data_IF_350796503470
#
_entry.id   IF_350796503470
#
_cell.length_a   1.000
_cell.length_b   1.000
_cell.length_c   1.000
_cell.angle_alpha   90.00
_cell.angle_beta   90.00
_cell.angle_gamma   90.00
#
_symmetry.space_group_name_H-M   'P 1'
#
loop_
_entity.id
_entity.type
_entity.pdbx_description
1 polymer ?
#
# COMPACT_ATOMS: atom_id res chain seq x y z
N UNK A 1 -41.77 9.58 -74.40
CA UNK A 1 -41.81 8.42 -73.53
C UNK A 1 -40.96 8.79 -72.51
N UNK A 2 -41.24 9.08 -71.50
CA UNK A 2 -40.69 9.68 -69.87
C UNK A 2 -39.81 9.49 -69.80
N UNK A 3 -39.02 10.73 -69.58
CA UNK A 3 -39.57 12.34 -69.00
C UNK A 3 -38.63 13.56 -68.03
N UNK A 4 -38.05 14.33 -68.41
CA UNK A 4 -38.92 16.19 -67.95
C UNK A 4 -38.06 15.90 -66.86
N UNK A 5 -36.55 16.58 -67.05
CA UNK A 5 -36.16 17.97 -66.48
C UNK A 5 -36.47 18.06 -64.57
N UNK A 6 -35.56 19.32 -64.05
CA UNK A 6 -34.05 19.90 -64.27
C UNK A 6 -33.85 20.44 -62.82
N UNK A 7 -32.27 20.96 -63.17
CA UNK A 7 -32.32 22.41 -62.52
C UNK A 7 -31.61 22.34 -60.67
N UNK A 8 -30.51 23.04 -60.44
CA UNK A 8 -30.09 23.91 -59.48
C UNK A 8 -29.88 23.87 -57.86
N UNK A 9 -29.60 23.91 -57.04
CA UNK A 9 -29.35 24.73 -55.77
C UNK A 9 -30.33 25.90 -56.03
N UNK A 10 -30.72 26.98 -54.57
CA UNK A 10 -29.77 26.85 -53.40
C UNK A 10 -30.90 27.21 -52.21
N UNK A 11 -30.09 27.11 -50.67
CA UNK A 11 -30.61 28.15 -49.81
C UNK A 11 -31.45 28.41 -48.58
N UNK A 12 -31.33 28.12 -47.61
CA UNK A 12 -31.62 29.36 -45.95
C UNK A 12 -32.96 28.90 -45.78
N UNK A 13 -33.01 29.89 -44.95
CA UNK A 13 -33.88 30.42 -43.54
C UNK A 13 -35.53 29.43 -43.36
N UNK A 14 -35.87 30.23 -41.42
CA UNK A 14 -35.49 30.81 -40.76
C UNK A 14 -36.29 30.47 -39.59
N UNK A 15 -35.43 30.31 -38.27
CA UNK A 15 -35.15 31.72 -37.50
C UNK A 15 -36.02 31.54 -35.99
N UNK A 16 -35.76 31.88 -34.76
CA UNK A 16 -36.37 32.36 -33.57
C UNK A 16 -35.61 31.51 -32.43
N UNK A 17 -34.54 31.96 -31.95
CA UNK A 17 -34.41 33.38 -30.74
C UNK A 17 -35.54 32.52 -29.44
N UNK A 18 -34.92 33.51 -28.49
CA UNK A 18 -33.41 33.85 -27.94
C UNK A 18 -33.66 33.42 -26.05
N UNK A 19 -32.30 33.47 -25.49
CA UNK A 19 -31.20 34.44 -25.45
C UNK A 19 -30.22 33.66 -24.91
N UNK A 20 -28.48 33.81 -24.69
CA UNK A 20 -28.09 34.58 -23.82
C UNK A 20 -28.29 34.49 -22.29
N UNK A 21 -26.81 34.16 -21.49
CA UNK A 21 -26.05 35.20 -21.30
C UNK A 21 -24.62 34.58 -21.51
N UNK A 22 -23.52 34.95 -21.31
CA UNK A 22 -21.82 35.41 -21.97
C UNK A 22 -21.28 34.88 -20.43
N UNK A 23 -20.21 34.83 -19.95
CA UNK A 23 -18.70 35.06 -20.79
C UNK A 23 -17.76 34.11 -20.31
N UNK A 24 -16.82 34.62 -21.37
CA UNK A 24 -15.54 33.69 -21.26
C UNK A 24 -13.84 34.22 -20.88
N UNK A 25 -13.20 32.88 -20.49
CA UNK A 25 -12.09 33.76 -20.55
C UNK A 25 -11.06 32.82 -21.81
N UNK A 26 -10.01 33.75 -22.35
CA UNK A 26 -8.96 32.72 -23.59
C UNK A 26 -8.00 32.65 -22.56
N UNK A 27 -6.92 31.90 -22.87
CA UNK A 27 -5.20 31.53 -22.47
C UNK A 27 -4.95 31.95 -23.80
N UNK A 28 -4.18 32.17 -23.73
CA UNK A 28 -3.09 32.17 -25.13
C UNK A 28 -2.34 30.72 -25.33
N UNK A 29 -2.67 30.58 -26.29
CA UNK A 29 -1.37 29.66 -26.99
C UNK A 29 0.07 30.64 -26.88
N UNK A 30 1.17 30.69 -26.63
CA UNK A 30 2.06 30.87 -26.74
C UNK A 30 3.16 29.86 -27.26
N UNK A 31 3.94 30.01 -28.19
CA UNK A 31 4.39 29.03 -28.84
C UNK A 31 6.22 29.23 -28.38
N UNK A 32 6.71 28.68 -27.37
CA UNK A 32 8.14 28.49 -26.90
C UNK A 32 8.38 26.62 -27.29
N UNK A 33 9.12 26.41 -28.43
CA UNK A 33 10.31 25.86 -28.92
C UNK A 33 11.20 25.72 -27.67
N UNK A 34 11.50 24.66 -26.89
CA UNK A 34 12.17 24.12 -26.26
C UNK A 34 12.43 22.45 -25.85
N UNK A 35 12.96 22.22 -27.33
CA UNK A 35 13.83 20.69 -27.49
C UNK A 35 14.49 20.75 -26.19
N UNK A 36 14.11 20.20 -25.00
CA UNK A 36 14.48 19.37 -23.91
C UNK A 36 14.38 17.83 -23.72
N UNK A 37 15.38 17.34 -23.82
CA UNK A 37 14.70 15.65 -23.21
C UNK A 37 14.56 15.88 -22.22
N UNK A 38 13.74 16.24 -21.51
CA UNK A 38 13.11 15.16 -19.98
C UNK A 38 13.32 13.95 -20.00
N UNK A 39 14.39 13.71 -20.48
CA UNK A 39 14.71 11.93 -20.27
C UNK A 39 14.84 11.68 -19.07
N UNK A 40 13.70 11.63 -17.96
CA UNK A 40 13.09 11.37 -16.69
C UNK A 40 13.86 10.38 -15.75
N UNK A 41 15.09 9.84 -15.67
CA UNK A 41 15.89 9.08 -15.09
C UNK A 41 15.53 8.44 -14.25
N UNK A 42 14.63 7.52 -13.82
CA UNK A 42 14.19 7.04 -12.89
C UNK A 42 14.13 5.62 -12.94
N UNK A 43 14.57 4.80 -13.73
CA UNK A 43 14.83 3.39 -13.33
C UNK A 43 15.87 2.98 -13.96
N UNK A 44 16.94 2.82 -12.38
CA UNK A 44 18.32 1.74 -12.64
C UNK A 44 18.04 0.99 -11.29
N UNK A 45 17.89 0.03 -11.26
CA UNK A 45 17.72 -1.41 -10.25
C UNK A 45 19.02 -1.74 -10.63
N UNK A 46 20.15 -1.82 -9.48
CA UNK A 46 21.84 -2.83 -9.47
C UNK A 46 22.17 -3.49 -8.48
N UNK A 47 22.43 -4.47 -8.82
CA UNK A 47 23.29 -5.43 -8.09
C UNK A 47 23.28 -5.48 -6.55
N UNK A 48 22.34 -6.83 -6.02
CA UNK A 48 22.67 -7.25 -4.63
C UNK A 48 24.41 -7.81 -4.91
N UNK A 49 24.98 -7.01 -4.01
CA UNK A 49 26.24 -7.72 -3.49
C UNK A 49 26.41 -7.66 -1.87
N UNK A 50 27.30 -8.77 -1.51
CA UNK A 50 26.75 -9.41 -0.43
C UNK A 50 27.98 -8.59 0.42
N UNK A 51 27.54 -8.16 1.76
CA UNK A 51 28.39 -7.53 3.04
C UNK A 51 29.26 -6.31 2.61
N UNK A 52 30.07 -5.93 3.40
CA UNK A 52 29.57 -4.82 4.36
C UNK A 52 30.17 -3.39 4.89
N UNK A 53 28.82 -2.36 5.38
CA UNK A 53 29.05 -1.23 6.05
C UNK A 53 29.84 -0.24 5.36
N UNK A 54 29.63 1.10 5.22
CA UNK A 54 30.08 2.12 5.39
C UNK A 54 28.38 3.28 5.81
N UNK A 55 28.72 4.22 6.18
CA UNK A 55 28.00 5.70 6.16
C UNK A 55 27.62 6.71 5.36
N UNK A 56 26.53 7.51 4.86
CA UNK A 56 26.45 8.80 5.04
C UNK A 56 25.34 9.50 5.03
N UNK A 57 24.82 10.37 5.67
CA UNK A 57 23.40 11.11 6.24
C UNK A 57 23.20 11.96 4.85
N UNK A 58 21.97 12.11 4.70
CA UNK A 58 21.79 13.49 3.84
C UNK A 58 20.03 13.13 4.35
N UNK A 59 19.86 14.38 5.50
CA UNK A 59 18.48 14.93 5.48
C UNK A 59 17.35 15.40 4.58
N UNK A 60 16.14 14.85 4.04
CA UNK A 60 15.29 15.89 3.77
C UNK A 60 13.77 15.47 4.20
N UNK A 61 13.94 15.97 5.29
CA UNK A 61 12.68 15.55 6.26
C UNK A 61 11.22 16.37 5.97
N UNK A 62 9.89 15.66 5.69
CA UNK A 62 8.76 16.83 5.32
C UNK A 62 8.30 16.49 6.62
N UNK A 63 7.84 17.56 7.12
CA UNK A 63 7.07 17.48 8.55
C UNK A 63 5.27 16.99 8.57
N UNK A 64 5.35 16.49 8.80
CA UNK A 64 3.57 15.70 9.79
C UNK A 64 2.96 16.88 10.57
N UNK A 65 1.92 17.29 10.59
CA UNK A 65 1.57 18.02 11.98
C UNK A 65 0.96 17.28 12.69
N UNK A 66 0.97 17.47 13.94
CA UNK A 66 0.50 16.60 14.62
C UNK A 66 -1.11 16.45 15.51
N UNK A 67 -1.88 15.87 14.68
CA UNK A 67 -3.32 15.34 14.91
C UNK A 67 -3.25 13.93 15.41
N UNK A 68 -4.45 13.86 15.96
CA UNK A 68 -4.77 12.54 16.68
C UNK A 68 -4.48 11.26 16.37
N UNK A 69 -3.55 10.46 17.41
CA UNK A 69 -2.36 9.48 16.87
C UNK A 69 -3.23 8.55 16.39
N UNK A 70 -3.58 8.41 15.08
CA UNK A 70 -3.87 6.99 14.08
C UNK A 70 -2.26 5.86 13.73
N UNK A 71 -2.18 5.05 14.10
CA UNK A 71 -1.53 4.26 13.44
C UNK A 71 -1.25 3.92 12.54
N UNK A 72 -0.29 3.96 10.97
CA UNK A 72 0.27 3.77 10.10
C UNK A 72 0.24 2.63 10.13
N UNK A 73 -0.34 1.68 8.74
CA UNK A 73 0.09 0.09 8.54
C UNK A 73 0.38 -0.06 6.99
N UNK A 74 1.07 -1.48 7.01
CA UNK A 74 1.24 -1.33 5.80
C UNK A 74 1.97 -2.98 5.89
N UNK A 75 1.68 -3.35 4.17
CA UNK A 75 2.59 -4.73 4.39
C UNK A 75 2.86 -4.43 2.78
N UNK A 76 4.44 -5.10 2.65
CA UNK A 76 5.63 -5.44 1.81
C UNK A 76 6.17 -6.48 1.34
N UNK A 77 6.53 -7.55 0.77
CA UNK A 77 6.83 -7.96 0.52
C UNK A 77 8.56 -8.42 -0.10
N UNK A 78 9.39 -7.74 0.86
CA UNK A 78 10.85 -7.35 0.29
C UNK A 78 11.64 -8.95 0.09
N UNK A 79 12.10 -9.36 0.71
CA UNK A 79 11.90 -11.01 1.81
C UNK A 79 11.05 -12.16 0.75
N UNK A 80 10.06 -11.91 0.41
CA UNK A 80 8.88 -12.60 0.27
C UNK A 80 8.08 -13.67 0.77
N UNK A 81 7.89 -12.98 2.29
CA UNK A 81 7.13 -13.20 2.97
C UNK A 81 5.93 -11.66 2.95
N UNK A 82 4.78 -11.81 3.52
CA UNK A 82 4.47 -10.43 4.00
C UNK A 82 4.94 -9.74 4.96
N UNK A 83 5.47 -8.79 4.71
CA UNK A 83 6.40 -8.07 5.96
C UNK A 83 5.34 -6.82 5.89
N UNK A 84 4.77 -7.02 7.35
CA UNK A 84 3.96 -5.87 8.17
C UNK A 84 4.77 -4.82 8.87
N UNK A 85 4.72 -3.54 8.50
CA UNK A 85 5.17 -2.41 9.42
C UNK A 85 4.42 -1.42 9.98
N UNK A 86 4.47 -1.21 10.78
CA UNK A 86 2.97 -0.63 12.01
C UNK A 86 4.14 0.63 12.61
N UNK A 87 3.94 1.82 12.20
CA UNK A 87 4.26 2.84 12.38
C UNK A 87 3.36 3.51 13.90
N UNK A 88 4.55 3.62 14.83
CA UNK A 88 3.70 4.16 16.44
C UNK A 88 3.76 5.61 16.77
N UNK A 89 2.37 6.22 16.32
CA UNK A 89 2.63 7.95 16.52
C UNK A 89 3.70 8.27 17.43
N UNK A 90 3.03 7.85 18.43
CA UNK A 90 3.67 8.29 19.79
C UNK A 90 5.11 8.13 19.89
N UNK A 91 5.56 7.45 19.01
CA UNK A 91 7.16 7.08 19.33
C UNK A 91 8.15 7.67 18.01
N UNK A 92 7.20 7.67 16.98
CA UNK A 92 7.90 7.41 15.80
C UNK A 92 8.71 6.80 15.15
N UNK A 93 8.38 5.46 16.12
CA UNK A 93 9.24 4.20 15.92
C UNK A 93 8.45 3.13 14.95
N UNK A 94 8.75 2.66 13.93
CA UNK A 94 8.47 1.59 13.30
C UNK A 94 8.90 -0.05 14.10
N UNK A 95 7.36 -0.59 13.83
CA UNK A 95 7.43 -1.94 14.99
C UNK A 95 7.59 -3.17 13.42
N UNK A 96 7.56 -3.52 13.32
CA UNK A 96 7.85 -4.75 12.29
C UNK A 96 7.67 -6.27 12.67
N UNK A 97 7.08 -6.88 11.68
CA UNK A 97 6.58 -8.46 12.08
C UNK A 97 6.28 -8.84 10.67
N UNK A 98 6.75 -10.41 10.67
CA UNK A 98 6.49 -11.37 9.23
C UNK A 98 5.20 -12.45 10.04
N UNK A 99 3.96 -12.63 8.61
CA UNK A 99 3.24 -13.97 8.94
C UNK A 99 3.74 -14.46 8.12
N UNK A 100 4.02 -15.68 8.07
CA UNK A 100 4.30 -17.01 7.42
C UNK A 100 2.76 -17.06 6.72
N UNK A 101 2.69 -17.00 5.95
CA UNK A 101 1.36 -17.19 5.00
C UNK A 101 1.68 -18.50 4.43
N UNK A 102 0.23 -19.09 3.96
CA UNK A 102 0.42 -20.30 2.48
C UNK A 102 -0.18 -19.64 1.67
N UNK A 103 0.03 -20.43 0.74
CA UNK A 103 -0.19 -20.04 -1.04
C UNK A 103 -1.54 -20.88 -0.94
N UNK A 104 -2.03 -19.46 -1.46
CA UNK A 104 -4.01 -19.50 -1.97
C UNK A 104 -4.88 -19.06 -0.55
N UNK A 105 -4.24 -18.84 0.64
CA UNK A 105 -4.59 -18.38 1.71
C UNK A 105 -5.53 -17.20 0.95
N UNK A 106 -6.44 -16.65 1.91
CA UNK A 106 -7.22 -15.16 1.66
C UNK A 106 -6.89 -14.76 2.74
N UNK A 107 -6.31 -13.46 3.53
CA UNK A 107 -6.08 -13.18 4.63
C UNK A 107 -6.72 -12.00 4.53
N UNK A 108 -7.47 -11.82 5.97
CA UNK A 108 -8.51 -9.92 6.12
C UNK A 108 -7.64 -9.20 7.14
N UNK A 109 -7.34 -8.44 6.16
CA UNK A 109 -5.95 -7.01 6.08
C UNK A 109 -6.90 -5.98 7.28
N UNK A 110 -7.94 -5.78 7.00
CA UNK A 110 -9.05 -4.73 7.34
C UNK A 110 -10.56 -5.58 7.45
N UNK A 111 -11.04 -5.17 8.74
CA UNK A 111 -12.55 -4.98 8.52
C UNK A 111 -13.08 -4.26 9.89
N UNK A 112 -13.47 -3.23 9.25
CA UNK A 112 -14.60 -2.56 9.80
C UNK A 112 -16.08 -2.49 10.06
N UNK A 113 -16.50 -3.26 11.00
CA UNK A 113 -18.34 -3.70 10.91
C UNK A 113 -18.90 -2.54 11.22
N UNK A 114 -18.47 -1.46 11.27
CA UNK A 114 -19.63 0.17 11.38
C UNK A 114 -19.20 1.13 10.60
N UNK A 115 -18.13 0.46 9.60
CA UNK A 115 -18.29 1.71 8.27
C UNK A 115 -18.61 0.57 7.24
N UNK A 116 -18.71 -0.70 7.50
CA UNK A 116 -18.63 -1.88 6.33
C UNK A 116 -17.52 -1.89 5.29
N UNK A 117 -16.29 -1.59 5.57
CA UNK A 117 -15.13 -1.78 5.04
C UNK A 117 -15.08 -3.60 5.23
N UNK A 118 -14.28 -3.78 4.23
CA UNK A 118 -13.38 -4.84 4.08
C UNK A 118 -12.30 -4.83 3.38
N UNK A 119 -11.39 -5.42 3.98
CA UNK A 119 -9.70 -5.56 2.70
C UNK A 119 -9.77 -6.48 2.92
N UNK A 120 -9.73 -7.50 1.85
CA UNK A 120 -9.24 -9.53 2.05
C UNK A 120 -8.07 -9.11 0.62
N UNK A 121 -6.67 -10.28 1.25
CA UNK A 121 -5.50 -9.87 -0.10
C UNK A 121 -5.31 -11.73 -0.08
N UNK A 122 -4.97 -12.23 -0.99
CA UNK A 122 -4.77 -13.58 -1.89
C UNK A 122 -3.50 -13.66 -1.84
N UNK A 123 -2.96 -14.89 -1.28
CA UNK A 123 -1.52 -15.05 -1.32
C UNK A 123 -1.13 -15.75 -2.25
N UNK A 124 -0.16 -15.36 -3.53
CA UNK A 124 0.77 -16.54 -4.69
C UNK A 124 2.04 -17.29 -3.58
N UNK A 125 2.42 -18.52 -3.94
CA UNK A 125 3.34 -18.56 -3.40
C UNK A 125 4.32 -18.57 -4.12
N UNK A 126 5.40 -18.47 -3.68
CA UNK A 126 6.92 -18.29 -4.18
C UNK A 126 7.83 -19.18 -3.91
N UNK A 127 9.12 -19.14 -5.17
CA UNK A 127 10.31 -20.46 -4.90
C UNK A 127 11.07 -20.59 -3.29
N UNK A 128 11.11 -21.02 -2.52
CA UNK A 128 11.65 -21.06 -1.01
C UNK A 128 13.30 -20.45 -1.66
N UNK A 129 13.38 -20.22 -0.77
CA UNK A 129 15.33 -20.04 -0.87
C UNK A 129 15.79 -20.95 -0.75
N UNK A 130 17.40 -21.36 -1.08
CA UNK A 130 18.31 -22.58 -0.50
C UNK A 130 18.85 -22.58 0.80
N UNK A 131 18.87 -23.65 1.20
CA UNK A 131 18.78 -23.49 2.69
C UNK A 131 18.08 -23.56 3.88
N UNK A 132 16.94 -22.56 3.58
CA UNK A 132 15.63 -22.24 4.13
C UNK A 132 14.33 -22.86 3.90
N UNK A 133 13.91 -23.51 2.76
CA UNK A 133 13.33 -24.74 2.25
C UNK A 133 12.06 -24.49 3.19
N UNK A 134 12.09 -24.73 4.24
CA UNK A 134 11.29 -24.97 5.51
C UNK A 134 10.31 -23.81 5.71
N UNK A 135 10.65 -22.43 5.02
CA UNK A 135 9.89 -21.02 5.24
C UNK A 135 9.02 -21.09 4.00
N UNK A 136 7.89 -21.54 4.22
CA UNK A 136 7.14 -20.75 2.59
C UNK A 136 7.08 -18.99 2.72
N UNK A 137 7.33 -19.07 1.00
CA UNK A 137 7.50 -17.74 0.27
C UNK A 137 5.90 -17.56 0.03
N UNK A 138 5.68 -16.23 0.29
CA UNK A 138 3.96 -15.67 -0.30
C UNK A 138 3.96 -14.13 -0.49
N UNK A 139 3.38 -14.26 -1.46
CA UNK A 139 2.97 -12.74 -1.99
C UNK A 139 1.46 -12.37 -2.19
N UNK A 140 1.45 -10.88 -2.09
CA UNK A 140 -0.05 -10.74 -2.12
C UNK A 140 0.00 -10.48 -4.28
N UNK A 141 -0.79 -11.36 -4.79
CA UNK A 141 -0.88 -10.76 -6.57
C UNK A 141 -2.37 -10.20 -6.68
N UNK A 142 -3.55 -10.20 -5.40
CA UNK A 142 -4.52 -9.80 -5.54
C UNK A 142 -4.72 -8.85 -4.06
N UNK A 143 -5.47 -7.79 -4.26
CA UNK A 143 -6.32 -7.59 -3.02
C UNK A 143 -7.88 -6.86 -3.70
N UNK A 144 -9.09 -7.31 -2.53
CA UNK A 144 -10.04 -7.04 -2.97
C UNK A 144 -10.55 -5.85 -1.75
N UNK A 145 -11.39 -5.23 -1.93
CA UNK A 145 -11.62 -3.81 -1.23
C UNK A 145 -13.04 -3.61 -1.11
N UNK A 146 -14.08 -3.89 -0.35
CA UNK A 146 -15.78 -4.28 -0.46
C UNK A 146 -15.69 -2.60 0.69
N UNK A 147 -16.93 -1.92 0.24
CA UNK A 147 -17.82 -1.02 1.01
C UNK A 147 -18.74 -1.44 1.42
N UNK A 148 -20.10 -1.21 2.34
CA UNK A 148 -21.31 -1.61 2.07
C UNK A 148 -22.08 -0.14 2.33
N UNK A 149 -22.16 -0.14 0.99
CA UNK A 149 -23.32 1.07 0.41
C UNK A 149 -24.49 1.54 1.42
N UNK A 150 -25.44 0.67 2.39
CA UNK A 150 -26.59 0.41 1.94
C UNK A 150 -27.35 1.17 1.47
N UNK A 151 -27.12 1.00 0.04
CA UNK A 151 -28.08 1.50 -1.16
C UNK A 151 -28.00 0.39 -2.25
N UNK A 152 -28.34 0.60 -2.93
CA UNK A 152 -28.78 -0.13 -4.55
C UNK A 152 -27.33 -1.39 -4.90
N UNK A 153 -26.44 -1.50 -4.44
CA UNK A 153 -25.47 -1.77 -4.50
C UNK A 153 -23.97 -1.69 -3.64
N UNK A 154 -23.43 -2.81 -3.32
CA UNK A 154 -22.43 -2.54 -2.45
C UNK A 154 -21.20 -2.33 -3.45
N UNK A 155 -20.36 -1.49 -3.22
CA UNK A 155 -18.90 -1.06 -4.19
C UNK A 155 -18.06 -2.22 -3.37
N UNK A 156 -17.32 -2.71 -4.53
CA UNK A 156 -15.87 -3.64 -4.42
C UNK A 156 -15.08 -3.11 -5.59
N UNK A 157 -13.99 -3.33 -5.02
CA UNK A 157 -12.87 -2.73 -5.98
C UNK A 157 -11.78 -4.13 -5.73
N UNK A 158 -11.60 -4.70 -7.14
CA UNK A 158 -10.95 -5.66 -6.92
C UNK A 158 -9.24 -5.28 -7.76
N UNK A 159 -8.48 -5.07 -7.07
CA UNK A 159 -6.88 -4.65 -7.24
C UNK A 159 -6.01 -6.25 -7.58
N UNK A 160 -5.54 -6.45 -8.72
CA UNK A 160 -4.81 -7.28 -9.58
C UNK A 160 -3.52 -7.11 -10.12
N UNK A 161 -2.49 -7.51 -10.48
CA UNK A 161 -1.32 -7.01 -11.13
C UNK A 161 -1.61 -6.13 -12.72
N UNK A 162 -2.44 -7.00 -13.35
CA UNK A 162 -2.89 -6.87 -14.45
C UNK A 162 -3.63 -5.18 -14.76
N UNK A 163 -4.50 -5.05 -13.72
CA UNK A 163 -6.04 -4.06 -13.62
C UNK A 163 -6.66 -3.77 -12.12
N UNK A 164 -7.05 -2.91 -11.96
CA UNK A 164 -8.31 -2.46 -11.30
C UNK A 164 -9.75 -2.44 -11.44
N UNK A 165 -10.43 -3.07 -10.77
CA UNK A 165 -12.19 -3.27 -11.22
C UNK A 165 -12.66 -2.20 -10.24
N UNK A 166 -13.73 -1.80 -10.99
CA UNK A 166 -14.46 -1.28 -9.56
C UNK A 166 -16.05 -1.76 -9.92
N UNK A 167 -16.24 -2.35 -9.11
CA UNK A 167 -18.41 -3.31 -9.14
C UNK A 167 -18.94 -2.46 -7.94
N UNK A 168 -20.26 -2.50 -8.55
CA UNK A 168 -21.55 -1.96 -7.69
C UNK A 168 -22.53 -1.61 -9.16
N UNK A 169 -23.25 -0.30 -8.62
CA UNK A 169 -24.08 0.59 -9.75
C UNK A 169 -23.57 0.21 -11.10
N UNK A 170 -22.18 0.13 -11.21
CA UNK A 170 -21.78 -0.23 -12.55
C UNK A 170 -20.41 -0.78 -12.44
N UNK A 171 -19.85 -1.22 -13.97
CA UNK A 171 -18.99 -1.63 -13.76
C UNK A 171 -17.70 -0.89 -14.48
N UNK A 172 -16.21 -0.32 -13.94
CA UNK A 172 -15.23 0.37 -14.77
C UNK A 172 -13.94 -0.64 -14.61
N UNK A 173 -12.80 -0.49 -15.43
CA UNK A 173 -11.80 -1.49 -15.10
C UNK A 173 -10.75 -0.42 -15.76
N UNK A 174 -9.70 -0.46 -14.85
CA UNK A 174 -8.35 0.46 -15.08
C UNK A 174 -7.22 -0.48 -15.88
N UNK A 175 -6.98 -0.93 -16.87
CA UNK A 175 -5.44 -1.63 -16.66
C UNK A 175 -4.40 -0.68 -15.72
N UNK A 176 -3.33 -1.31 -15.10
CA UNK A 176 -2.47 -0.39 -14.46
C UNK A 176 -1.72 -0.39 -15.41
N UNK A 177 -1.13 0.01 -16.88
CA UNK A 177 -0.17 0.35 -18.13
C UNK A 177 -0.56 1.32 -18.00
N UNK A 178 -1.38 2.21 -17.65
CA UNK A 178 -1.96 3.56 -18.07
C UNK A 178 -2.35 4.32 -16.68
N UNK A 179 -2.47 5.21 -16.84
CA UNK A 179 -2.64 7.09 -15.86
C UNK A 179 -4.29 6.76 -15.81
N UNK A 180 -5.31 6.50 -15.24
CA UNK A 180 -6.17 6.75 -15.01
C UNK A 180 -6.96 7.16 -13.79
N UNK A 181 -8.12 7.26 -13.43
CA UNK A 181 -9.07 7.77 -12.39
C UNK A 181 -10.90 7.20 -12.84
N UNK A 182 -11.16 6.64 -11.40
CA UNK A 182 -12.61 6.33 -11.84
C UNK A 182 -13.35 6.96 -10.38
N UNK A 183 -14.34 7.83 -10.41
CA UNK A 183 -14.70 8.05 -9.39
C UNK A 183 -16.52 7.70 -8.98
N UNK A 184 -16.52 6.85 -8.61
CA UNK A 184 -18.06 6.61 -8.02
C UNK A 184 -18.92 6.81 -6.83
N UNK A 185 -19.84 7.54 -6.21
CA UNK A 185 -20.57 7.55 -5.11
C UNK A 185 -19.52 8.49 -4.09
N UNK A 186 -18.90 7.79 -2.76
CA UNK A 186 -17.64 7.72 -2.08
C UNK A 186 -16.59 7.50 -2.42
N UNK A 187 -16.07 7.11 -3.41
CA UNK A 187 -14.95 6.04 -4.18
C UNK A 187 -14.52 6.81 -4.98
N UNK A 188 -13.03 7.45 -4.94
CA UNK A 188 -11.92 7.40 -5.71
C UNK A 188 -10.95 6.76 -6.12
N UNK A 189 -10.63 6.33 -7.20
CA UNK A 189 -9.63 5.06 -7.50
C UNK A 189 -9.03 5.35 -8.47
N UNK A 190 -7.35 5.69 -8.45
CA UNK A 190 -6.79 6.32 -9.23
C UNK A 190 -5.46 5.63 -9.30
N UNK A 191 -5.31 5.03 -10.93
CA UNK A 191 -4.23 4.26 -11.03
C UNK A 191 -2.71 5.05 -11.94
N UNK A 192 -1.59 5.02 -11.15
CA UNK A 192 -0.44 5.69 -11.88
C UNK A 192 0.43 4.52 -11.97
N UNK A 193 0.54 4.56 -13.84
CA UNK A 193 0.87 3.50 -14.65
C UNK A 193 2.02 2.56 -14.09
N UNK A 194 1.73 1.13 -13.73
CA UNK A 194 2.65 0.23 -12.97
C UNK A 194 3.40 0.49 -11.61
N UNK A 195 3.20 1.80 -11.23
CA UNK A 195 3.83 1.86 -9.81
C UNK A 195 2.89 2.17 -8.72
N UNK A 196 1.43 2.77 -8.71
CA UNK A 196 0.50 2.68 -7.85
C UNK A 196 -0.90 2.98 -8.15
N UNK A 197 -1.64 2.62 -7.47
CA UNK A 197 -3.65 2.48 -7.07
C UNK A 197 -3.35 3.51 -5.67
N UNK A 198 -3.84 4.35 -5.90
CA UNK A 198 -4.66 5.35 -5.18
C UNK A 198 -6.12 4.69 -4.79
N UNK A 199 -6.59 4.64 -3.35
CA UNK A 199 -8.24 4.50 -3.12
C UNK A 199 -8.36 5.22 -2.19
N UNK A 200 -9.24 6.03 -2.38
CA UNK A 200 -10.14 6.96 -1.33
C UNK A 200 -11.32 7.04 -1.15
N UNK A 201 -11.65 6.55 -0.32
CA UNK A 201 -13.09 6.72 0.49
C UNK A 201 -13.11 7.37 1.55
N UNK A 202 -14.85 7.92 1.50
CA UNK A 202 -15.21 9.27 2.30
C UNK A 202 -14.43 9.00 4.06
N UNK A 203 -14.75 10.42 4.43
CA UNK A 203 -14.38 10.49 5.95
C UNK A 203 -13.18 10.67 6.03
N UNK A 204 -12.11 10.37 5.77
CA UNK A 204 -10.50 10.37 5.73
C UNK A 204 -9.89 8.70 5.63
N UNK A 205 -10.45 7.87 4.84
CA UNK A 205 -10.28 6.75 4.83
C UNK A 205 -9.39 6.51 3.67
N UNK A 206 -7.82 6.25 3.34
CA UNK A 206 -6.98 6.35 2.11
C UNK A 206 -6.39 5.30 2.35
N UNK A 207 -6.61 4.87 1.33
CA UNK A 207 -5.65 3.23 0.85
C UNK A 207 -4.38 3.44 0.00
N UNK A 208 -3.33 2.95 -0.17
CA UNK A 208 -2.92 2.83 -1.17
C UNK A 208 -2.08 1.40 -1.56
N UNK A 209 -2.12 1.33 -3.02
CA UNK A 209 -1.69 -0.46 -3.37
C UNK A 209 -0.34 0.14 -4.03
N UNK A 210 0.74 -0.37 -3.78
CA UNK A 210 2.15 -0.05 -4.51
C UNK A 210 2.20 -1.71 -5.57
N UNK A 211 2.40 -1.52 -6.90
CA UNK A 211 2.50 -2.33 -7.54
C UNK A 211 4.58 -2.85 -7.64
N UNK A 212 4.79 -3.87 -7.45
CA UNK A 212 6.10 -4.29 -7.36
C UNK A 212 6.93 -5.03 -8.14
N UNK A 213 6.87 -4.34 -9.29
CA UNK A 213 7.41 -4.71 -10.45
C UNK A 213 9.31 -4.61 -10.33
N UNK A 214 9.67 -5.80 -11.28
CA UNK A 214 11.33 -6.16 -11.05
C UNK A 214 11.78 -6.16 -12.63
N UNK A 215 12.54 -5.07 -12.68
CA UNK A 215 13.20 -5.51 -14.39
C UNK A 215 14.34 -6.23 -14.64
N UNK A 216 15.05 -6.74 -13.21
CA UNK A 216 15.87 -7.98 -13.76
C UNK A 216 15.49 -9.19 -12.24
N UNK A 217 14.56 -9.92 -12.26
CA UNK A 217 14.11 -10.63 -10.99
C UNK A 217 14.91 -12.32 -10.90
N UNK A 218 15.74 -12.16 -10.03
CA UNK A 218 16.00 -13.42 -9.63
C UNK A 218 14.84 -14.32 -9.51
N UNK A 219 14.94 -15.79 -9.40
CA UNK A 219 14.13 -17.08 -9.20
C UNK A 219 13.26 -16.40 -8.14
N UNK A 220 13.98 -15.75 -7.26
CA UNK A 220 13.16 -15.69 -5.56
C UNK A 220 12.34 -14.50 -5.69
N UNK A 221 12.08 -13.48 -6.81
CA UNK A 221 11.55 -11.88 -6.81
C UNK A 221 10.32 -12.68 -7.77
N UNK A 222 9.23 -12.15 -7.36
CA UNK A 222 8.32 -12.07 -8.18
C UNK A 222 7.19 -10.90 -7.86
N UNK A 223 6.69 -10.26 -9.43
CA UNK A 223 5.88 -8.69 -8.83
C UNK A 223 4.54 -9.79 -7.78
N UNK A 224 4.39 -8.10 -7.47
CA UNK A 224 3.36 -8.49 -6.16
C UNK A 224 2.96 -7.39 -6.02
N UNK A 225 2.10 -7.11 -5.09
CA UNK A 225 0.86 -5.97 -4.34
C UNK A 225 1.58 -5.43 -2.85
N UNK A 226 2.16 -4.37 -2.43
CA UNK A 226 2.13 -3.71 -1.34
C UNK A 226 1.03 -3.25 -1.10
N UNK A 227 0.38 -3.43 0.16
CA UNK A 227 -0.92 -2.44 0.67
C UNK A 227 -0.70 -1.82 1.93
N UNK A 228 -1.18 -0.59 1.76
CA UNK A 228 -0.53 1.36 2.69
C UNK A 228 -1.93 1.39 3.18
N UNK A 229 -2.48 1.49 4.27
CA UNK A 229 -3.34 2.43 5.18
C UNK A 229 -2.33 3.59 5.70
N UNK A 230 -2.42 4.76 4.73
CA UNK A 230 -2.13 5.73 4.46
C UNK A 230 -3.35 7.07 5.07
N UNK A 231 -4.38 7.00 5.57
CA UNK A 231 -4.61 7.78 6.39
C UNK A 231 -6.27 7.01 6.85
N UNK A 232 -6.42 6.72 8.43
CA UNK A 232 -7.24 5.78 8.73
C UNK A 232 -7.84 6.19 9.59
N UNK A 233 -8.19 7.63 9.69
CA UNK A 233 -8.80 9.04 10.60
C UNK A 233 -10.69 8.53 10.45
N UNK A 234 -10.87 8.16 9.01
CA UNK A 234 -12.48 7.64 9.18
C UNK A 234 -12.74 6.45 9.96
N UNK A 235 -12.19 5.22 10.26
CA UNK A 235 -12.49 3.67 10.64
C UNK A 235 -12.54 4.10 11.92
N UNK A 236 -13.47 3.04 12.29
CA UNK A 236 -13.78 2.87 13.59
C UNK A 236 -13.28 2.35 15.21
N UNK A 237 -13.57 2.36 16.01
CA UNK A 237 -12.49 1.19 17.29
C UNK A 237 -13.03 0.07 17.10
N UNK A 238 -13.42 -0.35 16.39
CA UNK A 238 -14.01 -1.85 16.26
C UNK A 238 -13.07 -2.32 15.05
N UNK A 239 -12.53 -1.66 14.27
CA UNK A 239 -11.92 -1.99 12.72
C UNK A 239 -10.82 -3.13 13.81
N UNK A 240 -10.50 -4.39 12.74
CA UNK A 240 -10.07 -5.79 13.15
C UNK A 240 -9.40 -6.07 12.00
N UNK A 241 -8.72 -7.33 12.11
CA UNK A 241 -8.28 -7.75 10.94
C UNK A 241 -6.78 -7.27 11.12
N UNK A 242 -5.63 -8.28 10.56
CA UNK A 242 -4.20 -8.31 10.38
C UNK A 242 -3.83 -7.08 10.95
N UNK A 243 -4.01 -5.81 9.78
CA UNK A 243 -3.66 -4.35 10.05
C UNK A 243 -4.63 -3.16 10.79
N UNK A 244 -5.86 -3.74 10.62
CA UNK A 244 -6.48 -2.76 11.03
C UNK A 244 -6.85 -2.51 12.29
N UNK A 245 -6.68 -4.13 13.14
CA UNK A 245 -6.65 -3.96 14.63
C UNK A 245 -5.73 -2.78 14.98
N UNK A 246 -4.63 -2.77 14.54
CA UNK A 246 -3.70 -1.37 15.08
C UNK A 246 -3.94 -0.06 14.56
N UNK A 247 -4.65 0.36 14.15
CA UNK A 247 -5.32 1.37 13.41
C UNK A 247 -5.69 2.56 15.13
N UNK A 248 -6.31 1.88 15.91
CA UNK A 248 -6.12 2.67 17.47
C UNK A 248 -5.81 2.36 18.42
N UNK A 249 -4.82 1.45 18.66
CA UNK A 249 -4.04 1.09 19.18
C UNK A 249 -3.10 2.02 19.98
N UNK A 250 -2.88 1.94 21.62
CA UNK A 250 -1.86 2.47 22.29
C UNK A 250 -0.66 1.48 22.50
N UNK A 251 0.36 1.23 21.55
CA UNK A 251 1.30 0.60 21.63
C UNK A 251 2.73 1.15 22.17
N UNK A 252 3.22 0.92 23.12
CA UNK A 252 4.56 1.75 23.85
C UNK A 252 6.01 0.78 23.75
N UNK A 253 6.85 1.15 23.61
CA UNK A 253 8.30 0.37 23.81
C UNK A 253 9.19 0.39 24.56
N UNK A 254 9.79 -0.08 25.51
CA UNK A 254 10.13 0.53 26.59
C UNK A 254 11.56 -0.03 25.93
N UNK A 255 12.55 0.49 25.95
CA UNK A 255 13.85 0.55 25.63
C UNK A 255 14.88 -0.01 26.68
N UNK A 256 15.12 -1.05 26.59
CA UNK A 256 16.10 -2.30 27.85
C UNK A 256 17.56 -1.82 27.62
N UNK A 257 17.92 -1.38 28.96
CA UNK A 257 19.48 -1.45 29.10
C UNK A 257 20.23 -2.64 29.17
N UNK A 258 21.18 -2.82 28.41
CA UNK A 258 21.74 -3.75 28.07
C UNK A 258 22.77 -3.69 30.22
N UNK A 259 22.23 -5.24 30.65
CA UNK A 259 23.22 -4.78 31.86
C UNK A 259 24.72 -5.58 31.68
N UNK A 260 25.78 -5.42 31.77
CA UNK A 260 27.13 -5.83 31.62
C UNK A 260 27.00 -6.88 32.75
N UNK A 261 26.45 -7.93 32.93
CA UNK A 261 26.55 -8.78 34.13
C UNK A 261 27.63 -10.31 33.50
N UNK A 262 29.15 -10.18 34.53
CA UNK A 262 29.84 -10.86 34.36
C UNK A 262 30.87 -10.71 33.16
N UNK A 263 32.28 -11.14 33.82
CA UNK A 263 33.53 -11.15 32.23
C UNK A 263 33.52 -12.00 31.73
N UNK A 264 33.11 -11.80 30.60
CA UNK A 264 33.49 -13.28 30.11
C UNK A 264 33.97 -11.83 28.37
N UNK A 265 34.96 -12.67 27.81
CA UNK A 265 36.01 -11.72 27.10
C UNK A 265 35.25 -11.39 25.47
N UNK A 266 34.74 -10.26 25.02
CA UNK A 266 34.07 -10.07 24.04
C UNK A 266 34.75 -9.95 22.36
N UNK A 267 34.53 -11.20 21.99
CA UNK A 267 34.61 -11.70 20.82
C UNK A 267 34.14 -10.07 19.36
N UNK A 268 34.89 -9.71 18.83
CA UNK A 268 34.39 -8.41 18.34
C UNK A 268 33.47 -8.80 17.21
N UNK A 269 32.18 -9.17 17.58
CA UNK A 269 31.32 -9.39 16.06
C UNK A 269 29.69 -9.07 16.50
N UNK A 270 29.40 -8.91 17.93
CA UNK A 270 27.99 -8.73 18.04
C UNK A 270 27.69 -7.24 18.31
N UNK A 271 27.58 -6.52 17.41
CA UNK A 271 27.08 -4.82 17.35
C UNK A 271 25.84 -4.92 18.70
N UNK A 272 25.53 -3.88 19.48
CA UNK A 272 24.97 -4.06 20.05
C UNK A 272 23.65 -4.15 20.11
N UNK A 273 22.95 -5.11 19.64
CA UNK A 273 21.33 -4.89 19.04
C UNK A 273 20.57 -4.39 20.50
N UNK A 274 20.01 -3.43 20.02
CA UNK A 274 19.04 -2.42 21.22
C UNK A 274 17.88 -3.62 21.43
N UNK A 275 17.24 -3.75 23.00
CA UNK A 275 16.73 -4.59 22.83
C UNK A 275 15.09 -3.97 23.50
N UNK A 276 14.52 -4.25 23.50
CA UNK A 276 13.13 -3.61 23.87
C UNK A 276 12.04 -4.67 24.50
N UNK A 277 10.92 -3.85 24.79
CA UNK A 277 9.89 -4.43 25.90
C UNK A 277 8.54 -3.71 25.07
N UNK A 278 7.94 -4.30 23.67
CA UNK A 278 6.58 -4.03 23.34
C UNK A 278 5.33 -4.28 24.69
N UNK A 279 4.75 -2.69 24.67
CA UNK A 279 3.75 -3.14 25.76
C UNK A 279 2.18 -3.22 24.68
N UNK A 280 1.28 -4.03 24.91
CA UNK A 280 0.29 -3.73 24.18
C UNK A 280 -0.88 -4.25 24.52
N UNK A 281 -2.17 -3.42 25.00
CA UNK A 281 -2.76 -3.64 26.15
C UNK A 281 -2.23 -4.42 27.22
N UNK A 282 -2.95 -5.54 27.58
CA UNK A 282 -1.91 -6.70 28.86
C UNK A 282 -1.03 -7.12 28.12
N UNK A 283 -0.52 -7.54 27.22
CA UNK A 283 0.54 -8.26 26.51
C UNK A 283 1.86 -7.18 26.66
N UNK A 284 2.52 -8.28 26.96
CA UNK A 284 4.16 -7.77 27.24
C UNK A 284 4.94 -9.24 25.70
N UNK A 285 6.00 -7.87 25.02
CA UNK A 285 6.75 -8.97 24.17
C UNK A 285 8.14 -8.39 23.79
N UNK A 286 9.31 -9.28 23.85
CA UNK A 286 10.77 -8.52 23.60
C UNK A 286 10.44 -8.61 22.12
N UNK A 287 11.40 -7.20 21.63
CA UNK A 287 11.61 -7.01 20.58
C UNK A 287 13.14 -6.25 20.26
N UNK A 288 13.38 -6.53 19.21
CA UNK A 288 14.75 -5.75 18.58
C UNK A 288 14.86 -4.96 18.24
N UNK A 289 15.73 -4.04 17.90
CA UNK A 289 15.90 -2.82 17.04
C UNK A 289 16.97 -3.41 16.02
N UNK A 290 16.64 -3.89 14.67
CA UNK A 290 17.10 -4.11 13.43
C UNK A 290 17.26 -2.64 12.56
N UNK A 291 18.22 -2.78 12.29
CA UNK A 291 17.97 -1.54 10.24
C UNK A 291 17.78 -2.42 9.72
N UNK A 292 16.37 -2.29 8.44
CA UNK A 292 15.98 -2.73 7.68
C UNK A 292 15.77 -2.37 6.11
N UNK A 293 16.14 -2.79 5.11
CA UNK A 293 15.83 -2.20 3.59
C UNK A 293 14.10 -2.42 4.06
N UNK A 294 13.34 -0.60 3.62
CA UNK A 294 12.69 -0.45 3.83
C UNK A 294 11.70 -0.22 2.31
N UNK A 295 10.70 -0.46 1.78
CA UNK A 295 10.00 0.40 0.38
C UNK A 295 8.69 0.42 0.87
N UNK A 296 8.18 1.67 1.90
CA UNK A 296 6.72 2.10 2.93
C UNK A 296 6.27 3.11 2.14
N UNK A 297 6.50 3.41 0.72
CA UNK A 297 6.02 4.63 0.23
C UNK A 297 6.31 4.79 -1.54
N UNK A 298 6.29 5.64 -2.50
CA UNK A 298 6.47 5.67 -3.44
C UNK A 298 8.45 6.09 -3.89
N UNK A 299 8.94 6.45 -2.72
CA UNK A 299 10.10 7.18 -3.05
C UNK A 299 10.93 5.43 -3.15
N UNK A 300 12.42 5.80 -3.40
CA UNK A 300 13.45 4.39 -3.55
C UNK A 300 13.58 3.73 -2.06
N UNK A 301 13.78 2.40 -2.20
CA UNK A 301 14.10 1.59 -1.00
C UNK A 301 14.95 2.79 0.22
N UNK A 302 14.98 2.77 1.32
CA UNK A 302 15.44 3.41 1.95
C UNK A 302 16.40 2.17 3.63
N UNK A 303 16.96 2.56 4.10
CA UNK A 303 17.57 2.23 5.57
C UNK A 303 16.77 2.81 6.28
N UNK A 304 16.03 1.92 7.55
CA UNK A 304 14.93 2.53 8.48
C UNK A 304 15.00 1.62 9.96
N UNK A 305 15.39 1.86 10.91
CA UNK A 305 15.72 1.22 12.13
C UNK A 305 14.29 0.82 12.80
N UNK A 306 13.70 -0.29 12.77
CA UNK A 306 12.25 -1.21 13.33
C UNK A 306 12.59 -1.75 14.35
N UNK A 307 11.53 -1.76 14.99
CA UNK A 307 11.74 -2.79 16.18
C UNK A 307 10.72 -4.07 15.49
N UNK A 308 11.87 -5.21 15.37
CA UNK A 308 11.19 -6.70 14.68
C UNK A 308 10.83 -7.48 16.13
N UNK A 309 9.90 -7.82 15.69
CA UNK A 309 8.93 -8.72 16.63
C UNK A 309 9.25 -10.32 16.34
N UNK A 310 9.82 -11.17 17.34
CA UNK A 310 10.30 -12.86 17.20
C UNK A 310 8.98 -13.52 16.51
N UNK A 311 9.09 -14.05 15.82
CA UNK A 311 8.23 -15.32 14.80
C UNK A 311 6.95 -15.98 15.97
N UNK A 312 8.05 -16.33 17.11
CA UNK A 312 7.11 -17.20 18.52
C UNK A 312 6.71 -16.41 19.00
N UNK A 313 6.55 -14.79 18.97
CA UNK A 313 5.75 -13.95 19.40
C UNK A 313 4.49 -13.34 18.64
N UNK A 314 4.63 -13.31 17.46
CA UNK A 314 3.67 -12.95 16.01
C UNK A 314 2.27 -13.34 16.64
N UNK A 315 2.16 -14.49 16.91
CA UNK A 315 0.44 -14.82 17.18
C UNK A 315 -0.44 -13.69 18.66
N UNK A 316 0.99 -13.54 19.72
CA UNK A 316 0.60 -13.27 20.37
C UNK A 316 0.18 -11.72 20.19
N UNK A 317 1.28 -11.01 19.61
CA UNK A 317 0.82 -9.52 18.62
C UNK A 317 -0.40 -9.47 17.82
N UNK A 318 -0.90 -10.63 17.31
CA UNK A 318 -1.74 -10.31 16.53
C UNK A 318 -3.21 -10.41 17.88
N UNK A 319 -3.37 -11.73 19.07
CA UNK A 319 -3.69 -11.80 19.50
C UNK A 319 -4.81 -13.08 19.37
N UNK A 320 -4.89 -13.74 18.57
CA UNK A 320 -4.89 -15.15 18.01
C UNK A 320 -4.44 -15.71 16.39
N UNK A 321 -4.42 -16.91 16.37
CA UNK A 321 -3.68 -17.43 15.73
C UNK A 321 -3.39 -17.18 13.92
N UNK A 322 -2.91 -17.53 13.15
CA UNK A 322 -3.01 -17.23 11.66
C UNK A 322 -4.29 -17.87 11.42
N UNK A 323 -4.81 -18.60 11.65
CA UNK A 323 -5.84 -19.03 10.65
C UNK A 323 -7.06 -18.45 11.00
N UNK A 324 -7.20 -17.74 11.94
CA UNK A 324 -8.79 -16.57 12.46
C UNK A 324 -8.57 -15.31 11.72
N UNK A 325 -7.32 -15.25 10.52
CA UNK A 325 -7.36 -14.30 9.53
C UNK A 325 -7.52 -15.05 8.20
N UNK A 326 -7.19 -15.98 7.69
CA UNK A 326 -7.86 -17.05 6.54
C UNK A 326 -9.15 -16.67 5.95
N UNK A 327 -9.90 -16.25 5.19
CA UNK A 327 -11.32 -16.27 4.82
C UNK A 327 -11.31 -17.35 3.62
N UNK A 328 -12.32 -17.84 3.26
CA UNK A 328 -12.61 -18.89 2.59
C UNK A 328 -13.10 -18.60 1.15
N UNK A 329 -13.16 -17.05 0.88
CA UNK A 329 -13.53 -16.71 -0.22
C UNK A 329 -12.96 -15.26 -0.74
N UNK A 330 -13.32 -14.83 -2.10
CA UNK A 330 -12.82 -13.94 -2.84
C UNK A 330 -14.29 -13.24 -3.44
#
# INVERSE_FOLDING_TARGET
>A
MPGVTDGARPWEAAAGDLLDVSTSIQVQRKDIDLDKDYDANYDYDYNLNYDPWDDTDTDTSFDAQPGLGTVRVFSSSVDGDPHFVVQIPKLHESLCFTVDGRAKDVLRLLEDPHRGIIVDGHLVGAPSKPGAEERPRTYFDRLVISMATGRSADILISVSLDSVVLEGEGWDKLPVNQQGSIRRQEVTVTVDNHHSCWIELSRNIHFLVLFHYYRHPSYLQMAHLGFYITNGQGLSHNTQGLLGQFQHTDMTITRLKNHPEGNRAITSREASVSRGLLRWGQQHMRVTLQDKSLKDSLQKRHSGKCWVVPKAEVERLLGHSYESYVVDHM
#
